data_IF_304471157382
#
_entry.id   IF_304471157382
#
_cell.length_a   1.000
_cell.length_b   1.000
_cell.length_c   1.000
_cell.angle_alpha   90.00
_cell.angle_beta   90.00
_cell.angle_gamma   90.00
#
_symmetry.space_group_name_H-M   'P 1'
#
loop_
_entity.id
_entity.type
_entity.pdbx_description
1 polymer ?
#
# COMPACT_ATOMS: atom_id res chain seq x y z
N UNK A 1 -12.28 -19.55 -13.18
CA UNK A 1 -10.88 -18.37 -13.26
C UNK A 1 -11.54 -17.20 -12.91
N UNK A 2 -11.57 -16.34 -11.99
CA UNK A 2 -12.19 -14.76 -11.85
C UNK A 2 -10.75 -13.87 -12.46
N UNK A 3 -11.11 -13.06 -13.59
CA UNK A 3 -9.79 -12.46 -14.62
C UNK A 3 -9.44 -11.58 -13.16
N UNK A 4 -7.90 -11.36 -12.54
CA UNK A 4 -7.64 -10.55 -12.09
C UNK A 4 -8.05 -8.95 -12.33
N UNK A 5 -9.24 -8.43 -12.65
CA UNK A 5 -9.72 -7.37 -12.68
C UNK A 5 -8.98 -6.19 -11.84
N UNK A 6 -7.28 -5.91 -12.15
CA UNK A 6 -7.23 -4.69 -11.47
C UNK A 6 -8.29 -3.42 -11.27
N UNK A 7 -9.13 -3.45 -9.81
CA UNK A 7 -10.13 -2.77 -9.78
C UNK A 7 -9.69 -1.20 -9.25
N UNK A 8 -8.85 -1.00 -8.66
CA UNK A 8 -8.10 -0.15 -8.39
C UNK A 8 -6.27 -0.08 -8.08
N UNK A 9 -6.18 0.82 -8.69
CA UNK A 9 -4.25 1.06 -8.58
C UNK A 9 -4.01 2.74 -7.55
N UNK A 10 -3.27 2.03 -6.86
CA UNK A 10 -2.47 3.52 -5.77
C UNK A 10 -1.15 3.95 -6.93
N UNK A 11 -0.94 5.09 -6.75
CA UNK A 11 0.20 5.64 -7.11
C UNK A 11 0.88 6.68 -6.08
N UNK A 12 2.15 6.37 -5.73
CA UNK A 12 2.75 7.19 -4.31
C UNK A 12 3.27 8.36 -5.03
N UNK A 13 2.94 9.66 -5.23
CA UNK A 13 3.97 11.22 -5.56
C UNK A 13 3.98 11.90 -4.47
N UNK A 14 5.00 12.94 -4.74
CA UNK A 14 5.14 14.19 -3.83
C UNK A 14 4.00 14.66 -4.09
N UNK A 15 3.39 15.53 -3.47
CA UNK A 15 3.23 16.97 -3.37
C UNK A 15 3.55 17.76 -4.95
N UNK A 16 4.21 18.02 -5.20
CA UNK A 16 5.05 18.73 -6.48
C UNK A 16 4.41 18.20 -7.27
N UNK A 17 5.10 17.10 -7.76
CA UNK A 17 4.82 15.77 -9.09
C UNK A 17 2.98 15.83 -9.19
N UNK A 18 2.54 15.47 -8.00
CA UNK A 18 0.84 15.64 -7.99
C UNK A 18 0.22 16.83 -8.50
N UNK A 19 0.39 18.37 -8.11
CA UNK A 19 0.30 19.27 -8.81
C UNK A 19 0.69 19.06 -9.99
N UNK A 20 1.72 18.73 -10.96
CA UNK A 20 1.98 18.27 -12.43
C UNK A 20 1.40 17.72 -12.95
N UNK A 21 0.97 16.46 -12.27
CA UNK A 21 0.35 15.09 -12.91
C UNK A 21 -1.14 16.09 -13.22
N UNK A 22 -1.52 16.71 -11.91
CA UNK A 22 -3.26 17.43 -12.00
C UNK A 22 -3.23 18.47 -13.79
N UNK A 23 -2.61 19.62 -13.46
CA UNK A 23 -2.35 20.39 -14.52
C UNK A 23 -2.03 19.80 -15.96
N UNK A 24 -1.24 18.55 -15.87
CA UNK A 24 -1.07 18.00 -17.29
C UNK A 24 -2.22 16.75 -17.39
N UNK A 25 -2.60 16.64 -16.80
CA UNK A 25 -3.82 15.40 -17.45
C UNK A 25 -5.14 15.04 -16.91
N UNK A 26 -5.25 16.10 -15.30
CA UNK A 26 -6.96 16.35 -15.49
C UNK A 26 -7.29 16.52 -16.74
N UNK A 27 -8.36 16.04 -17.10
CA UNK A 27 -9.55 16.30 -17.84
C UNK A 27 -8.83 15.96 -19.48
N UNK A 28 -7.62 15.03 -19.58
CA UNK A 28 -6.84 14.96 -20.58
C UNK A 28 -6.30 13.20 -20.49
N UNK A 29 -8.08 12.73 -20.54
CA UNK A 29 -7.31 11.17 -20.24
C UNK A 29 -7.27 10.63 -18.50
N UNK A 30 -7.23 11.73 -17.72
CA UNK A 30 -7.97 11.05 -16.49
C UNK A 30 -9.16 12.05 -16.10
N UNK A 31 -9.89 11.50 -15.45
CA UNK A 31 -11.15 12.15 -14.85
C UNK A 31 -10.92 12.05 -13.23
N UNK A 32 -11.24 13.29 -12.41
CA UNK A 32 -11.13 13.51 -11.07
C UNK A 32 -12.65 12.19 -10.92
N UNK A 33 -12.25 11.56 -9.64
CA UNK A 33 -13.67 10.10 -9.57
C UNK A 33 -15.18 10.64 -9.12
N UNK A 34 -14.39 12.15 -8.57
CA UNK A 34 -15.58 13.19 -7.94
C UNK A 34 -15.25 14.64 -7.86
N UNK A 35 -16.22 15.22 -8.56
CA UNK A 35 -15.80 16.76 -8.67
C UNK A 35 -14.98 17.35 -7.28
N UNK A 36 -14.01 17.85 -7.94
CA UNK A 36 -13.05 18.53 -6.61
C UNK A 36 -11.95 17.40 -5.76
N UNK A 37 -12.39 16.23 -6.24
CA UNK A 37 -11.19 15.28 -5.76
C UNK A 37 -9.34 15.64 -6.62
N UNK A 38 -8.89 15.69 -5.51
CA UNK A 38 -7.54 16.47 -6.13
C UNK A 38 -6.37 14.97 -6.07
N UNK A 39 -6.93 13.82 -5.29
CA UNK A 39 -6.35 12.80 -5.45
C UNK A 39 -6.67 11.20 -5.59
N UNK A 40 -7.98 11.37 -6.34
CA UNK A 40 -8.82 10.29 -6.63
C UNK A 40 -9.12 10.45 -8.00
N UNK A 41 -8.73 9.64 -9.06
CA UNK A 41 -8.76 10.23 -10.65
C UNK A 41 -9.42 8.76 -11.27
N UNK A 42 -10.30 8.41 -12.16
CA UNK A 42 -10.80 7.49 -13.40
C UNK A 42 -9.57 7.73 -14.78
N UNK A 43 -8.91 6.57 -14.98
CA UNK A 43 -8.64 6.60 -16.65
C UNK A 43 -9.48 6.34 -17.18
N UNK A 44 -9.58 7.58 -18.39
CA UNK A 44 -11.09 7.74 -19.22
C UNK A 44 -11.38 7.01 -20.28
N UNK A 45 -10.77 5.81 -20.46
CA UNK A 45 -11.13 4.83 -21.49
C UNK A 45 -11.24 3.37 -20.94
N UNK A 46 -10.79 2.77 -19.46
CA UNK A 46 -11.12 1.56 -18.67
C UNK A 46 -11.70 2.14 -17.67
N UNK A 47 -11.88 3.26 -16.84
CA UNK A 47 -12.33 3.46 -15.68
C UNK A 47 -11.59 3.09 -14.61
N UNK A 48 -10.46 2.31 -14.68
CA UNK A 48 -9.67 2.23 -13.59
C UNK A 48 -9.60 2.91 -12.26
N UNK A 49 -9.65 2.88 -11.16
CA UNK A 49 -9.38 3.90 -9.66
C UNK A 49 -8.28 3.98 -9.60
N UNK A 50 -7.93 5.34 -9.92
CA UNK A 50 -6.32 5.50 -9.59
C UNK A 50 -6.58 6.39 -8.30
N UNK A 51 -5.94 6.14 -7.29
CA UNK A 51 -5.91 6.55 -5.90
C UNK A 51 -4.28 7.07 -6.08
N UNK A 52 -4.26 8.78 -5.33
CA UNK A 52 -2.77 9.09 -5.31
C UNK A 52 -2.36 9.34 -3.78
N UNK A 53 -1.20 8.59 -3.48
CA UNK A 53 -0.70 8.84 -2.29
C UNK A 53 0.20 9.86 -2.03
N UNK A 54 0.47 10.79 -1.32
CA UNK A 54 0.95 11.78 -1.48
C UNK A 54 2.61 11.12 -0.35
N UNK A 55 3.40 11.67 -0.04
CA UNK A 55 4.81 11.62 0.41
C UNK A 55 4.60 12.48 1.59
N UNK A 56 4.35 11.81 2.66
CA UNK A 56 4.31 12.44 4.41
C UNK A 56 3.40 12.48 4.83
N UNK A 57 2.37 12.56 3.84
CA UNK A 57 1.17 11.84 4.45
C UNK A 57 0.70 10.78 5.18
N UNK A 58 -0.07 9.89 5.98
CA UNK A 58 -0.14 9.18 6.89
C UNK A 58 -1.20 7.96 6.38
N UNK A 59 -0.86 6.09 6.38
CA UNK A 59 -1.33 5.11 5.83
C UNK A 59 -2.98 4.97 7.24
N UNK A 60 -3.57 4.71 6.71
CA UNK A 60 -5.11 4.18 7.56
C UNK A 60 -5.71 5.04 7.50
N UNK A 61 -6.00 5.81 9.18
CA UNK A 61 -6.24 7.08 9.26
C UNK A 61 -6.29 8.39 9.12
N UNK A 62 -5.30 8.51 8.14
CA UNK A 62 -4.86 9.76 8.03
C UNK A 62 -4.37 11.24 8.65
N UNK A 63 -4.05 10.35 10.27
CA UNK A 63 -3.36 11.21 11.17
C UNK A 63 -2.12 10.79 11.11
N UNK A 64 -0.93 11.79 11.91
CA UNK A 64 0.23 11.91 12.64
C UNK A 64 0.70 10.94 13.51
N UNK A 65 1.44 9.94 12.69
CA UNK A 65 2.07 8.53 13.47
C UNK A 65 3.58 8.22 12.63
N UNK A 66 4.33 7.26 13.39
CA UNK A 66 5.42 6.96 13.05
C UNK A 66 5.87 6.61 11.52
N UNK A 67 4.91 6.05 10.83
CA UNK A 67 4.93 5.02 9.91
C UNK A 67 4.30 6.61 8.80
N UNK A 68 4.74 7.36 7.85
CA UNK A 68 4.34 7.87 6.94
C UNK A 68 4.70 7.61 5.22
N UNK A 69 3.85 7.64 4.21
CA UNK A 69 4.00 7.63 2.77
C UNK A 69 5.38 7.99 3.06
N UNK A 70 6.76 6.99 2.20
CA UNK A 70 7.85 7.52 1.97
C UNK A 70 8.18 8.69 0.63
N UNK A 71 9.18 9.14 0.09
CA UNK A 71 9.24 9.68 -1.23
C UNK A 71 9.28 8.70 -1.69
N UNK A 72 8.63 8.03 -3.17
CA UNK A 72 8.79 7.01 -3.86
C UNK A 72 9.92 7.03 -4.35
N UNK A 73 11.15 8.40 -4.57
CA UNK A 73 12.39 8.15 -5.35
C UNK A 73 13.42 7.60 -4.52
N UNK A 74 13.08 7.29 -3.04
CA UNK A 74 14.20 6.57 -1.90
C UNK A 74 13.89 5.08 -1.44
N UNK A 75 12.65 4.86 -2.00
CA UNK A 75 11.92 3.47 -1.69
C UNK A 75 11.43 2.68 -2.99
N UNK A 76 11.67 3.01 -3.84
CA UNK A 76 11.51 3.00 -5.43
C UNK A 76 12.15 2.07 -5.85
N UNK A 77 12.31 0.91 -6.53
CA UNK A 77 12.68 0.12 -7.58
C UNK A 77 12.07 -0.34 -9.17
N UNK A 78 13.45 -0.79 -10.01
CA UNK A 78 12.07 -0.86 -11.34
C UNK A 78 12.15 -2.40 -11.07
N UNK A 79 10.89 -2.46 -11.99
CA UNK A 79 9.67 -4.10 -12.31
C UNK A 79 8.97 -3.87 -13.09
N UNK A 80 9.45 -4.46 -14.27
CA UNK A 80 9.13 -4.57 -15.18
C UNK A 80 8.60 -3.41 -16.01
N UNK A 81 8.78 -2.51 -15.67
CA UNK A 81 8.44 -1.02 -16.49
C UNK A 81 8.09 -0.14 -15.36
N UNK A 82 7.69 -0.93 -14.11
CA UNK A 82 6.86 0.00 -13.32
C UNK A 82 8.29 0.38 -11.77
N UNK A 83 7.96 1.66 -11.42
CA UNK A 83 8.91 2.32 -10.43
C UNK A 83 8.21 1.36 -9.04
N UNK A 84 7.89 0.94 -7.83
CA UNK A 84 7.39 -0.37 -7.35
C UNK A 84 8.05 -0.11 -5.69
N UNK A 85 7.18 0.20 -5.06
CA UNK A 85 8.00 0.44 -3.57
C UNK A 85 8.72 -1.35 -3.21
N UNK A 86 9.61 -0.96 -2.21
CA UNK A 86 10.08 -2.49 -1.52
C UNK A 86 9.09 -3.76 -0.86
N UNK A 87 9.14 -4.51 -0.74
CA UNK A 87 8.51 -5.56 0.07
C UNK A 87 8.17 -5.10 1.48
N UNK A 88 9.50 -4.67 2.49
CA UNK A 88 9.62 -4.11 3.65
C UNK A 88 8.72 -3.34 3.95
N UNK A 89 8.57 -2.04 3.29
CA UNK A 89 7.97 -0.70 2.77
C UNK A 89 6.25 -1.36 2.83
N UNK A 90 6.16 -1.63 1.96
CA UNK A 90 4.60 -2.34 1.58
C UNK A 90 3.83 -2.92 2.86
N UNK A 91 4.74 -3.97 3.64
CA UNK A 91 4.39 -4.41 4.69
C UNK A 91 4.12 -3.21 5.58
N UNK A 92 5.08 -2.39 6.31
CA UNK A 92 4.89 -1.11 7.08
C UNK A 92 4.19 -0.66 6.76
N UNK A 93 3.42 0.05 5.35
CA UNK A 93 2.43 0.80 5.24
C UNK A 93 1.45 0.00 5.74
N UNK A 94 1.25 -1.24 5.26
CA UNK A 94 -0.28 -2.14 5.38
C UNK A 94 -0.29 -2.33 6.96
N UNK A 95 0.72 -2.63 8.08
CA UNK A 95 0.39 -2.65 9.29
C UNK A 95 0.46 -1.70 9.61
N UNK A 96 1.13 -0.13 9.42
CA UNK A 96 0.41 0.86 10.23
C UNK A 96 -0.94 0.98 9.53
N UNK A 97 -1.31 1.04 8.42
CA UNK A 97 -2.91 1.34 8.05
C UNK A 97 -3.82 0.18 9.00
N UNK A 98 -3.62 -0.77 8.86
CA UNK A 98 -4.36 -1.87 9.67
C UNK A 98 -4.40 -1.49 11.38
N UNK A 99 -3.22 -1.03 11.90
CA UNK A 99 -3.51 -0.53 13.27
C UNK A 99 -3.90 0.63 13.88
N UNK A 100 -4.50 1.61 12.55
CA UNK A 100 -4.83 2.78 13.09
C UNK A 100 -6.40 2.83 12.45
N UNK A 101 -6.76 1.97 11.58
CA UNK A 101 -8.12 2.60 10.81
C UNK A 101 -8.97 0.74 11.44
N UNK A 102 -9.81 0.54 12.18
CA UNK A 102 -10.94 -0.70 12.28
C UNK A 102 -11.34 -1.27 10.99
N UNK A 103 -11.95 -0.55 9.77
CA UNK A 103 -12.42 -0.65 8.83
C UNK A 103 -11.42 -1.27 7.61
N UNK A 104 -9.91 -1.06 7.91
CA UNK A 104 -8.68 -1.42 7.31
C UNK A 104 -8.29 -2.60 8.10
N UNK A 105 -8.82 -3.28 8.60
CA UNK A 105 -8.45 -4.93 9.03
C UNK A 105 -7.80 -5.74 8.13
N UNK A 106 -8.27 -5.96 7.41
CA UNK A 106 -7.83 -6.51 5.57
C UNK A 106 -6.57 -5.88 5.49
N UNK A 107 -6.06 -5.43 5.57
CA UNK A 107 -4.52 -4.83 5.26
C UNK A 107 -3.54 -5.92 6.20
N UNK A 108 -4.29 -6.58 7.63
CA UNK A 108 -3.42 -7.12 8.90
C UNK A 108 -3.67 -8.33 7.92
N UNK A 109 -4.46 -8.71 7.69
CA UNK A 109 -4.46 -10.18 6.75
C UNK A 109 -3.93 -10.43 5.27
N UNK A 110 -3.82 -9.12 5.12
CA UNK A 110 -3.07 -9.37 3.62
C UNK A 110 -1.57 -9.09 4.00
N UNK A 111 -1.19 -8.66 5.42
CA UNK A 111 0.46 -8.93 5.60
C UNK A 111 0.41 -10.63 6.01
N UNK A 112 -0.53 -11.43 6.87
CA UNK A 112 -0.24 -12.52 6.90
C UNK A 112 -0.23 -13.23 5.66
N UNK A 113 -1.12 -12.69 4.80
CA UNK A 113 -1.18 -13.73 3.89
C UNK A 113 -0.13 -13.65 3.25
N UNK A 114 1.05 -12.59 2.87
CA UNK A 114 1.92 -12.64 2.71
C UNK A 114 3.08 -13.16 2.91
N UNK A 115 3.10 -13.41 4.60
CA UNK A 115 4.21 -13.99 5.03
C UNK A 115 3.47 -15.19 4.83
N UNK A 116 2.92 -15.90 5.07
CA UNK A 116 2.81 -17.72 4.71
C UNK A 116 3.06 -17.75 3.14
N UNK A 117 2.71 -16.76 2.18
CA UNK A 117 3.35 -17.28 0.53
C UNK A 117 4.42 -17.05 0.52
N UNK A 118 5.12 -15.75 1.12
CA UNK A 118 6.38 -15.62 0.65
C UNK A 118 7.48 -16.32 1.35
N UNK A 119 6.93 -17.40 2.53
CA UNK A 119 7.89 -17.40 3.82
C UNK A 119 8.75 -16.61 4.53
N UNK A 120 8.11 -15.44 4.83
CA UNK A 120 8.82 -14.37 5.18
C UNK A 120 9.21 -14.81 6.40
N UNK A 121 10.52 -14.49 6.77
CA UNK A 121 11.28 -14.56 8.12
C UNK A 121 10.75 -13.77 9.52
N UNK A 122 11.03 -14.40 10.58
CA UNK A 122 10.45 -13.60 12.17
C UNK A 122 11.32 -12.16 11.48
N UNK A 123 13.05 -12.23 11.56
CA UNK A 123 14.02 -11.29 11.27
C UNK A 123 13.47 -10.11 10.54
N UNK A 124 12.62 -10.05 9.76
CA UNK A 124 12.29 -9.02 8.80
C UNK A 124 11.40 -7.79 9.55
N UNK A 125 11.03 -8.32 10.89
CA UNK A 125 10.93 -7.21 11.92
C UNK A 125 11.69 -6.24 12.46
N UNK A 126 12.78 -6.83 12.00
CA UNK A 126 14.27 -5.57 12.34
C UNK A 126 14.45 -4.54 11.62
N UNK A 127 13.66 -4.54 10.36
CA UNK A 127 13.89 -3.64 9.29
C UNK A 127 12.89 -2.73 8.95
N UNK A 128 11.64 -3.04 9.63
CA UNK A 128 10.26 -2.10 9.86
C UNK A 128 10.58 -1.40 10.78
N UNK A 129 9.85 -0.43 10.69
CA UNK A 129 9.67 0.33 12.07
C UNK A 129 9.39 0.36 13.55
N UNK A 130 9.86 0.76 14.57
CA UNK A 130 9.21 0.49 15.74
C UNK A 130 8.21 0.05 16.17
N UNK A 131 7.14 1.06 15.73
CA UNK A 131 5.80 1.13 16.35
C UNK A 131 4.97 -0.11 15.40
N UNK A 132 5.46 -0.75 14.31
CA UNK A 132 5.06 -1.48 14.16
C UNK A 132 5.35 -3.10 13.62
N UNK A 133 6.37 -3.38 14.44
CA UNK A 133 7.14 -5.04 14.56
C UNK A 133 6.92 -5.53 15.53
N UNK A 134 6.08 -4.94 16.69
CA UNK A 134 5.03 -6.48 17.54
C UNK A 134 3.94 -6.45 17.07
N UNK A 135 3.24 -5.57 16.06
CA UNK A 135 1.69 -6.51 14.97
C UNK A 135 2.45 -7.22 14.07
N UNK A 136 4.08 -7.03 13.77
CA UNK A 136 4.41 -7.91 12.48
C UNK A 136 4.53 -9.18 12.88
N UNK A 137 4.88 -9.13 13.99
CA UNK A 137 5.58 -10.37 14.62
C UNK A 137 4.37 -11.09 15.38
N UNK A 138 3.15 -11.04 15.78
CA UNK A 138 1.55 -11.08 15.91
C UNK A 138 1.42 -11.94 14.43
N UNK A 139 1.20 -10.93 13.46
CA UNK A 139 0.80 -11.75 12.25
C UNK A 139 1.73 -12.82 11.50
N UNK A 140 3.32 -12.58 12.08
CA UNK A 140 4.23 -13.82 11.58
C UNK A 140 3.46 -15.29 12.69
N UNK A 141 3.41 -15.11 13.56
CA UNK A 141 2.66 -15.61 14.46
C UNK A 141 1.58 -16.71 13.74
N UNK A 142 0.99 -16.15 13.82
CA UNK A 142 -0.48 -16.41 13.55
C UNK A 142 -0.35 -17.35 11.57
N UNK A 143 0.52 -16.71 10.72
CA UNK A 143 0.92 -17.08 9.54
C UNK A 143 1.12 -18.99 9.98
N UNK A 144 2.32 -19.37 10.81
CA UNK A 144 2.75 -20.16 11.29
C UNK A 144 1.16 -21.28 11.18
N UNK A 145 0.75 -20.44 12.70
CA UNK A 145 -0.45 -21.57 12.69
C UNK A 145 -1.38 -22.01 11.99
N UNK A 146 -1.71 -21.09 10.85
CA UNK A 146 -2.46 -21.26 9.79
C UNK A 146 -1.73 -22.04 8.49
N UNK A 147 -0.46 -22.80 8.58
CA UNK A 147 0.54 -23.31 7.59
C UNK A 147 0.11 -24.41 8.30
N UNK A 148 0.33 -25.07 9.95
CA UNK A 148 0.67 -26.02 10.23
C UNK A 148 -0.66 -26.77 10.01
N UNK A 149 -2.33 -26.13 10.28
CA UNK A 149 -3.40 -26.71 9.98
C UNK A 149 -3.76 -27.27 8.62
N UNK A 150 -3.31 -26.44 7.33
CA UNK A 150 -3.13 -26.96 6.33
C UNK A 150 -1.92 -27.70 5.93
N UNK A 151 -1.54 -28.06 6.20
CA UNK A 151 -0.37 -29.62 6.58
C UNK A 151 -1.33 -31.10 6.23
N UNK A 152 -1.41 -32.12 5.13
CA UNK A 152 -1.70 -32.76 5.37
C UNK A 152 -1.18 -33.98 6.20
#
# INVERSE_FOLDING_TARGET
GNARQTVDVDILLTAEVLSKFTDRYAGRGYSQAISGAVKDFREAVTQVKIEILTTGEYPGDGKPKPVAFPDPAQVGFDRDGYRVITLEKLIELKLASGLSAPHRGKDLVDVQELIAVLNLPLELNEQLDDSVRAEYRNRWQLAQVANDENQP
#
